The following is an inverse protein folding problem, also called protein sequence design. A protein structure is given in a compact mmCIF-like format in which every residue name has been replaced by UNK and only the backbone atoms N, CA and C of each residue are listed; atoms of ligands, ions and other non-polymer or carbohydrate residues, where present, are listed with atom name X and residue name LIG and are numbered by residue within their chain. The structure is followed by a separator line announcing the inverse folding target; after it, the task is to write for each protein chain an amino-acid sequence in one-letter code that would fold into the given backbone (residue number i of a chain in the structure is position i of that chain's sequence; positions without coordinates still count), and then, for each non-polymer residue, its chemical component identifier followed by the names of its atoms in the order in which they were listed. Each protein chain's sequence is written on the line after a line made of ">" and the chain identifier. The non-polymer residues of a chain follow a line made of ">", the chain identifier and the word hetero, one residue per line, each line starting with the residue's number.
data_IF_973408737730
#
_entry.id   IF_973408737730
#
_cell.length_a   1.000
_cell.length_b   1.000
_cell.length_c   1.000
_cell.angle_alpha   90.00
_cell.angle_beta   90.00
_cell.angle_gamma   90.00
#
_symmetry.space_group_name_H-M   'P 1'
#
loop_
_entity.id
_entity.type
_entity.pdbx_description
1 polymer ?
#
# COMPACT_ATOMS: atom_id res chain seq x y z
N UNK A 1 -23.78 -1.20 -49.05
CA UNK A 1 -23.52 -1.90 -48.24
C UNK A 1 -23.71 -1.41 -46.73
N UNK A 2 -24.55 -2.41 -46.14
CA UNK A 2 -25.10 -1.44 -44.90
C UNK A 2 -24.12 -0.89 -43.86
N UNK A 3 -24.62 0.29 -43.30
CA UNK A 3 -24.41 1.04 -42.53
C UNK A 3 -24.17 -0.06 -41.08
N UNK A 4 -23.66 -0.92 -40.87
CA UNK A 4 -23.96 -1.32 -39.47
C UNK A 4 -23.79 -0.31 -37.74
N UNK A 5 -24.89 0.22 -37.60
CA UNK A 5 -24.79 1.15 -36.39
C UNK A 5 -24.71 0.19 -35.32
N UNK A 6 -23.88 -0.34 -34.44
CA UNK A 6 -23.85 -1.14 -33.32
C UNK A 6 -23.83 0.19 -32.22
N UNK A 7 -25.06 -0.29 -31.80
CA UNK A 7 -25.70 0.04 -30.29
C UNK A 7 -24.82 -0.65 -29.08
N UNK A 8 -24.58 -0.38 -27.92
CA UNK A 8 -23.45 -1.56 -26.87
C UNK A 8 -24.64 -1.21 -25.75
N UNK A 9 -25.82 -1.44 -25.04
CA UNK A 9 -26.31 -1.39 -23.76
C UNK A 9 -25.87 -1.85 -22.95
N UNK A 10 -24.72 -1.06 -21.84
CA UNK A 10 -24.43 -1.67 -21.21
C UNK A 10 -25.29 -1.39 -19.31
N UNK A 11 -25.71 -2.34 -18.55
CA UNK A 11 -26.26 -2.40 -17.34
C UNK A 11 -25.31 -2.27 -16.18
N UNK A 12 -24.78 -1.59 -15.43
CA UNK A 12 -23.72 -1.88 -14.49
C UNK A 12 -24.40 -1.89 -13.11
N UNK A 13 -24.08 -2.76 -12.69
CA UNK A 13 -24.22 -3.23 -10.71
C UNK A 13 -23.30 -2.11 -10.22
N UNK A 14 -23.57 -2.03 -9.09
CA UNK A 14 -23.73 -0.71 -8.46
C UNK A 14 -21.95 -0.69 -8.26
N UNK A 15 -21.05 0.71 -8.31
CA UNK A 15 -19.89 1.13 -7.74
C UNK A 15 -18.95 0.09 -8.30
N UNK A 16 -18.53 0.13 -9.47
CA UNK A 16 -17.10 -0.41 -10.28
C UNK A 16 -16.65 0.58 -11.46
N UNK A 17 -15.70 1.49 -11.48
CA UNK A 17 -14.61 1.65 -12.45
C UNK A 17 -14.55 0.27 -13.20
N UNK A 18 -15.28 0.10 -14.61
CA UNK A 18 -15.05 -0.93 -15.38
C UNK A 18 -14.60 -0.43 -16.13
N UNK A 19 -13.43 -1.16 -17.10
CA UNK A 19 -12.83 -1.04 -18.36
C UNK A 19 -13.37 -2.20 -19.13
N UNK A 20 -13.87 -2.15 -20.04
CA UNK A 20 -14.29 -3.05 -21.31
C UNK A 20 -13.51 -3.53 -22.43
N UNK A 21 -13.55 -4.40 -22.94
CA UNK A 21 -12.81 -4.78 -23.73
C UNK A 21 -14.00 -5.64 -24.92
N UNK A 22 -13.84 -4.78 -26.40
CA UNK A 22 -14.73 -5.14 -27.42
C UNK A 22 -13.83 -5.83 -28.54
N UNK A 23 -14.58 -6.86 -29.05
CA UNK A 23 -14.44 -8.03 -30.13
C UNK A 23 -14.63 -7.05 -31.44
N UNK A 24 -13.40 -8.19 -32.48
CA UNK A 24 -13.65 -8.56 -33.62
C UNK A 24 -14.45 -8.32 -34.62
N UNK A 25 -14.08 -6.89 -35.51
CA UNK A 25 -14.69 -7.38 -37.07
C UNK A 25 -13.89 -7.28 -38.41
N UNK A 26 -14.09 -8.44 -38.75
CA UNK A 26 -13.66 -9.09 -39.92
C UNK A 26 -12.35 -8.66 -40.30
N UNK A 27 -10.97 -9.45 -40.00
CA UNK A 27 -9.53 -9.69 -40.37
C UNK A 27 -8.82 -8.71 -39.77
N UNK A 28 -9.18 -7.20 -39.08
CA UNK A 28 -7.92 -6.24 -38.32
C UNK A 28 -8.63 -6.36 -36.99
N UNK A 29 -7.33 -6.12 -36.06
CA UNK A 29 -8.14 -6.28 -34.51
C UNK A 29 -7.54 -4.65 -34.24
N UNK A 30 -8.81 -3.80 -33.89
CA UNK A 30 -8.67 -2.24 -33.40
C UNK A 30 -8.86 -2.25 -31.84
N UNK A 31 -8.30 -1.73 -31.57
CA UNK A 31 -7.91 -1.74 -29.92
C UNK A 31 -8.79 -0.18 -29.43
N UNK A 32 -9.65 -0.49 -29.10
CA UNK A 32 -10.44 1.15 -28.78
C UNK A 32 -10.44 0.68 -26.69
N UNK A 33 -10.07 1.54 -26.27
CA UNK A 33 -10.22 2.21 -24.81
C UNK A 33 -11.22 3.30 -24.62
N UNK A 34 -12.47 2.57 -23.80
CA UNK A 34 -13.14 3.76 -23.48
C UNK A 34 -13.42 3.23 -21.95
N UNK A 35 -12.57 4.69 -20.97
CA UNK A 35 -12.49 4.36 -19.78
C UNK A 35 -14.02 5.64 -19.27
N UNK A 36 -14.59 4.76 -18.07
CA UNK A 36 -15.77 5.74 -18.10
C UNK A 36 -15.95 6.11 -16.29
N UNK A 37 -15.54 7.34 -15.74
CA UNK A 37 -15.19 7.62 -14.59
C UNK A 37 -16.19 7.96 -13.64
N UNK A 38 -17.09 7.02 -12.54
CA UNK A 38 -18.10 7.37 -11.65
C UNK A 38 -17.88 8.35 -10.69
N UNK A 39 -16.65 8.69 -10.24
CA UNK A 39 -16.49 9.62 -9.13
C UNK A 39 -16.99 10.95 -9.17
N UNK A 40 -18.46 10.49 -8.67
CA UNK A 40 -18.97 11.69 -8.65
C UNK A 40 -20.64 11.83 -8.24
N UNK A 41 -21.25 10.25 -9.15
CA UNK A 41 -22.18 10.11 -9.27
C UNK A 41 -22.81 9.37 -8.02
N UNK A 42 -24.60 9.37 -7.73
CA UNK A 42 -25.25 8.77 -6.98
C UNK A 42 -25.14 7.63 -6.85
N UNK A 43 -24.56 7.04 -5.63
CA UNK A 43 -24.41 5.38 -5.61
C UNK A 43 -26.17 4.82 -5.53
N UNK A 44 -26.79 5.16 -5.53
CA UNK A 44 -28.63 4.74 -5.19
C UNK A 44 -29.19 4.35 -6.90
N UNK A 45 -28.27 5.05 -7.38
CA UNK A 45 -29.64 4.37 -9.05
C UNK A 45 -28.77 3.70 -9.93
N UNK A 46 -29.52 2.89 -10.75
CA UNK A 46 -29.29 1.71 -11.55
C UNK A 46 -29.02 3.10 -12.86
N UNK A 47 -27.59 3.23 -13.64
CA UNK A 47 -26.87 3.86 -14.33
C UNK A 47 -26.65 2.43 -16.15
N UNK A 48 -27.24 3.74 -16.78
CA UNK A 48 -26.83 2.70 -18.19
C UNK A 48 -26.41 3.70 -19.28
N UNK A 49 -25.01 3.33 -19.94
CA UNK A 49 -24.81 4.04 -21.08
C UNK A 49 -24.91 3.70 -22.34
N UNK A 50 -25.31 4.56 -23.16
CA UNK A 50 -25.52 4.36 -24.38
C UNK A 50 -23.84 4.48 -25.41
N UNK A 51 -23.26 3.82 -25.75
CA UNK A 51 -22.42 3.91 -26.53
C UNK A 51 -22.57 4.21 -28.12
N UNK A 52 -22.50 4.90 -28.85
CA UNK A 52 -22.17 4.88 -30.43
C UNK A 52 -21.25 5.15 -31.00
N UNK A 53 -20.81 3.99 -31.76
CA UNK A 53 -19.83 3.91 -32.51
C UNK A 53 -19.83 4.71 -34.47
N UNK A 54 -20.01 5.66 -34.46
CA UNK A 54 -19.57 6.21 -35.74
C UNK A 54 -18.59 5.83 -36.36
N UNK A 55 -18.59 4.86 -37.72
CA UNK A 55 -17.53 4.03 -38.84
C UNK A 55 -17.48 5.35 -39.38
N UNK A 56 -17.07 6.28 -39.87
CA UNK A 56 -17.13 7.79 -40.64
C UNK A 56 -15.77 8.26 -40.92
N UNK A 57 -14.95 8.27 -41.78
CA UNK A 57 -13.65 8.86 -42.25
C UNK A 57 -13.09 8.23 -43.41
N UNK A 58 -12.95 8.09 -44.10
CA UNK A 58 -11.63 7.34 -45.17
C UNK A 58 -10.85 7.51 -44.60
N UNK A 59 -10.58 6.52 -44.69
CA UNK A 59 -9.07 5.34 -44.51
C UNK A 59 -8.02 6.04 -46.01
N UNK A 60 -6.92 6.31 -45.11
CA UNK A 60 -5.59 6.74 -46.24
C UNK A 60 -5.15 5.40 -46.92
N UNK A 61 -5.00 4.98 -47.99
CA UNK A 61 -4.46 4.04 -48.52
C UNK A 61 -3.43 4.25 -48.90
N UNK A 62 -2.63 3.94 -47.00
CA UNK A 62 -1.36 3.87 -47.19
C UNK A 62 -1.20 3.38 -45.35
N UNK A 63 -0.64 2.27 -45.17
CA UNK A 63 -0.70 1.52 -43.99
C UNK A 63 0.11 2.88 -42.66
N UNK A 64 -0.82 2.87 -41.71
CA UNK A 64 -0.47 3.58 -40.41
C UNK A 64 0.98 2.75 -39.79
N UNK A 65 1.95 3.34 -39.25
CA UNK A 65 2.94 2.87 -38.51
C UNK A 65 2.20 2.82 -37.34
N UNK A 66 3.27 2.05 -36.36
CA UNK A 66 2.72 1.54 -35.44
C UNK A 66 2.49 2.38 -33.88
N UNK A 67 2.84 4.09 -34.23
CA UNK A 67 3.21 5.03 -33.08
C UNK A 67 1.80 5.47 -33.41
N UNK A 68 0.95 5.32 -34.34
CA UNK A 68 -0.40 6.09 -34.38
C UNK A 68 -1.86 5.39 -33.88
N UNK A 69 -1.53 4.16 -32.98
CA UNK A 69 -2.35 2.89 -32.91
C UNK A 69 -2.71 3.22 -31.49
N UNK A 70 -1.31 3.96 -30.69
CA UNK A 70 -1.14 3.84 -29.18
C UNK A 70 -2.19 5.32 -28.54
N UNK A 71 -3.37 6.00 -29.38
CA UNK A 71 -3.66 6.97 -28.24
C UNK A 71 -5.31 6.44 -27.83
N UNK A 72 -5.23 6.68 -26.36
CA UNK A 72 -6.33 6.63 -25.60
C UNK A 72 -7.53 7.98 -26.09
N UNK A 73 -8.52 7.43 -26.44
CA UNK A 73 -9.70 8.55 -26.67
C UNK A 73 -9.95 8.73 -25.15
N UNK A 74 -10.28 9.98 -24.46
CA UNK A 74 -10.76 10.38 -23.56
C UNK A 74 -11.89 11.37 -24.07
N UNK A 75 -13.49 10.50 -23.57
CA UNK A 75 -14.56 11.06 -24.22
C UNK A 75 -14.86 12.07 -23.04
N UNK A 76 -14.95 13.42 -23.05
CA UNK A 76 -14.82 14.41 -21.97
C UNK A 76 -16.56 14.57 -21.68
N UNK A 77 -17.20 14.02 -21.07
CA UNK A 77 -18.63 14.51 -20.59
C UNK A 77 -19.03 16.02 -20.66
N UNK A 78 -19.79 16.27 -22.15
CA UNK A 78 -20.78 17.44 -21.98
C UNK A 78 -21.86 16.95 -22.83
N UNK A 79 -22.85 17.10 -21.64
CA UNK A 79 -24.13 16.79 -22.38
C UNK A 79 -24.49 18.07 -22.43
N UNK A 80 -25.61 18.06 -23.94
CA UNK A 80 -27.52 17.96 -23.90
C UNK A 80 -27.25 18.17 -25.12
N UNK A 81 -28.90 18.01 -25.10
CA UNK A 81 -29.69 18.36 -26.38
C UNK A 81 -29.33 18.94 -27.55
N UNK A 82 -29.60 18.62 -28.45
CA UNK A 82 -30.10 19.30 -29.96
C UNK A 82 -30.18 20.74 -30.07
N UNK A 83 -29.72 21.54 -30.67
CA UNK A 83 -29.83 22.51 -31.79
C UNK A 83 -29.21 22.86 -33.28
N UNK A 84 -29.64 22.77 -33.98
CA UNK A 84 -29.01 23.10 -35.34
C UNK A 84 -28.89 24.59 -35.42
N UNK A 85 -27.30 24.83 -35.56
CA UNK A 85 -27.06 25.78 -37.07
C UNK A 85 -25.48 25.78 -37.42
N UNK A 86 -25.10 25.40 -38.68
CA UNK A 86 -24.23 26.43 -39.69
C UNK A 86 -22.73 26.02 -39.06
N UNK A 87 -22.27 24.95 -40.38
CA UNK A 87 -20.86 25.50 -40.47
C UNK A 87 -19.81 26.65 -40.39
N UNK A 88 -19.15 27.35 -39.72
CA UNK A 88 -18.11 28.12 -40.43
C UNK A 88 -17.31 28.29 -39.01
N UNK A 89 -15.98 28.27 -39.19
CA UNK A 89 -14.91 28.94 -38.28
C UNK A 89 -14.60 27.81 -37.25
N UNK A 90 -14.19 26.82 -37.04
CA UNK A 90 -12.71 26.87 -36.57
C UNK A 90 -11.91 25.53 -37.32
N UNK A 91 -11.00 26.33 -38.25
CA UNK A 91 -9.45 26.19 -38.26
C UNK A 91 -8.43 26.52 -36.66
N UNK A 92 -8.79 26.42 -35.66
CA UNK A 92 -7.68 26.72 -34.68
C UNK A 92 -7.57 25.42 -33.78
N UNK A 93 -6.33 25.43 -33.30
CA UNK A 93 -5.99 23.99 -31.82
C UNK A 93 -5.68 22.96 -32.04
N UNK A 94 -5.07 22.42 -33.64
CA UNK A 94 -4.84 21.11 -33.03
C UNK A 94 -3.03 21.42 -32.45
N UNK A 95 -2.65 22.42 -31.49
CA UNK A 95 -1.26 21.96 -30.93
C UNK A 95 -1.92 21.77 -29.12
N UNK A 96 -1.98 20.70 -28.87
CA UNK A 96 -2.12 20.73 -27.62
C UNK A 96 -0.63 20.60 -27.21
N UNK A 97 -0.55 21.86 -26.86
CA UNK A 97 1.51 22.11 -26.05
C UNK A 97 1.62 20.84 -24.89
N UNK A 98 2.59 19.95 -25.99
CA UNK A 98 3.17 19.08 -24.86
C UNK A 98 3.46 19.41 -24.03
N UNK A 99 2.78 19.28 -22.89
CA UNK A 99 2.67 19.43 -21.23
C UNK A 99 4.50 19.29 -20.84
N UNK A 100 5.01 19.94 -20.55
CA UNK A 100 6.37 20.46 -20.14
C UNK A 100 6.64 19.08 -18.49
N UNK A 101 7.01 18.17 -18.75
CA UNK A 101 6.83 17.33 -17.58
C UNK A 101 8.03 17.57 -17.05
N UNK A 102 9.39 17.91 -17.76
CA UNK A 102 10.72 18.13 -16.77
C UNK A 102 10.55 19.28 -15.66
N UNK A 103 9.38 19.60 -15.34
CA UNK A 103 9.53 20.40 -15.12
C UNK A 103 9.17 19.92 -12.84
N UNK A 104 8.45 18.28 -13.32
CA UNK A 104 8.90 17.50 -12.18
C UNK A 104 9.61 16.53 -11.86
N UNK A 105 10.90 17.01 -12.86
CA UNK A 105 12.38 16.03 -12.59
C UNK A 105 13.00 16.85 -11.02
N UNK A 106 13.55 15.38 -10.49
CA UNK A 106 14.14 15.33 -9.12
C UNK A 106 15.43 15.20 -9.21
N UNK A 107 16.41 16.11 -9.52
CA UNK A 107 17.80 15.81 -9.73
C UNK A 107 18.52 15.09 -8.91
N UNK A 108 17.77 14.99 -7.72
CA UNK A 108 18.08 13.89 -6.78
C UNK A 108 18.51 12.49 -6.50
N UNK A 109 16.99 12.39 -7.37
CA UNK A 109 16.34 10.81 -7.90
C UNK A 109 16.47 10.70 -8.82
N UNK A 110 17.14 11.35 -10.09
CA UNK A 110 17.03 11.06 -11.05
C UNK A 110 16.00 10.61 -12.17
N UNK A 111 14.75 11.05 -11.31
CA UNK A 111 13.18 11.00 -12.40
C UNK A 111 12.35 12.16 -11.66
N UNK A 112 11.45 11.46 -12.75
CA UNK A 112 10.28 12.73 -12.13
C UNK A 112 9.18 12.23 -11.30
N UNK A 113 8.96 13.16 -10.12
CA UNK A 113 7.98 12.79 -9.26
C UNK A 113 6.75 13.86 -8.86
N UNK A 114 5.71 13.73 -8.93
CA UNK A 114 4.22 14.53 -9.14
C UNK A 114 4.48 15.26 -7.05
N UNK A 115 4.45 16.64 -7.34
CA UNK A 115 4.57 16.83 -6.13
C UNK A 115 3.16 16.63 -5.30
N UNK A 116 3.10 16.55 -4.17
CA UNK A 116 2.71 16.27 -3.03
C UNK A 116 3.28 16.59 -1.44
N UNK A 117 2.57 16.85 -0.47
CA UNK A 117 2.35 17.70 0.71
C UNK A 117 2.94 16.74 1.49
N UNK A 118 3.86 16.44 1.98
CA UNK A 118 4.73 15.56 2.90
C UNK A 118 4.40 16.45 4.29
N UNK A 119 4.43 18.03 4.34
CA UNK A 119 3.89 18.58 5.51
C UNK A 119 2.79 18.08 6.83
N UNK A 120 1.85 17.62 5.39
CA UNK A 120 0.68 16.80 6.86
C UNK A 120 1.10 16.18 7.78
N UNK A 121 2.25 15.14 7.30
CA UNK A 121 2.80 14.43 8.61
C UNK A 121 4.02 15.09 8.59
N UNK A 122 4.69 15.79 8.92
CA UNK A 122 6.39 16.45 8.79
C UNK A 122 5.95 17.17 10.20
N UNK A 123 4.61 18.19 9.70
CA UNK A 123 4.62 19.21 10.94
C UNK A 123 3.03 18.75 11.34
N UNK A 124 2.29 17.97 10.77
CA UNK A 124 0.82 18.16 11.46
C UNK A 124 1.08 17.46 13.00
N UNK A 125 0.27 17.91 13.59
CA UNK A 125 -0.30 17.44 15.06
C UNK A 125 -0.40 15.63 15.41
N UNK A 126 -0.25 14.88 16.15
CA UNK A 126 -0.52 13.81 16.61
C UNK A 126 -2.56 14.00 17.28
N UNK A 127 -3.37 13.64 16.80
CA UNK A 127 -4.44 13.23 17.77
C UNK A 127 -4.23 12.32 18.32
N UNK A 128 -3.81 10.93 18.42
CA UNK A 128 -3.77 10.40 19.91
C UNK A 128 -1.77 9.99 19.48
N UNK A 129 -1.37 10.06 21.04
CA UNK A 129 0.04 10.26 21.05
C UNK A 129 0.40 9.56 22.25
N UNK A 130 0.37 8.09 22.80
CA UNK A 130 1.19 7.20 23.00
C UNK A 130 2.50 7.10 23.38
N UNK A 131 2.74 8.37 23.29
CA UNK A 131 4.74 9.43 23.83
C UNK A 131 5.62 7.88 24.59
N UNK A 132 4.82 7.73 25.58
CA UNK A 132 5.41 6.70 26.82
C UNK A 132 5.88 5.23 26.87
N UNK A 133 4.87 4.78 25.69
CA UNK A 133 4.94 3.53 25.80
C UNK A 133 5.85 2.38 25.45
N UNK A 134 6.96 3.22 24.72
CA UNK A 134 8.05 2.67 24.22
C UNK A 134 8.99 2.92 25.74
N UNK A 135 9.15 3.82 26.24
CA UNK A 135 10.15 4.98 27.47
C UNK A 135 9.64 3.82 28.43
N UNK A 136 8.93 3.20 28.98
CA UNK A 136 8.29 2.23 30.15
C UNK A 136 8.87 1.11 30.02
N UNK A 137 9.49 0.81 29.08
CA UNK A 137 10.55 -0.30 29.08
C UNK A 137 11.41 -0.41 29.19
N UNK A 138 12.68 -0.57 30.04
CA UNK A 138 14.08 -0.69 29.92
C UNK A 138 14.74 -1.10 28.87
N UNK A 139 14.34 -2.10 28.86
CA UNK A 139 14.94 -3.16 27.81
C UNK A 139 14.06 -3.83 26.87
N UNK A 140 13.90 -2.81 25.80
CA UNK A 140 12.58 -3.09 24.33
C UNK A 140 13.19 -3.82 23.59
N UNK A 141 13.36 -5.09 23.44
CA UNK A 141 13.74 -5.97 22.27
C UNK A 141 13.10 -5.30 20.96
N UNK A 142 12.26 -5.24 21.10
CA UNK A 142 11.36 -5.02 19.38
C UNK A 142 10.20 -4.22 19.80
N UNK A 143 10.43 -3.26 19.49
CA UNK A 143 8.47 -2.54 18.93
C UNK A 143 8.10 -2.57 17.67
N UNK A 144 6.63 -3.03 17.41
CA UNK A 144 6.16 -3.46 16.15
C UNK A 144 5.39 -1.98 15.86
N UNK A 145 5.43 -1.76 14.56
CA UNK A 145 4.47 -0.70 14.17
C UNK A 145 3.77 -1.35 13.29
N UNK A 146 2.58 -1.33 12.93
CA UNK A 146 1.25 -1.88 12.51
C UNK A 146 0.34 -0.69 11.50
N UNK A 147 0.69 -0.97 9.90
CA UNK A 147 -0.40 -0.25 9.53
C UNK A 147 -1.92 -0.86 9.77
N UNK A 148 -2.87 -0.20 10.03
CA UNK A 148 -4.25 -0.53 9.97
C UNK A 148 -5.37 0.69 9.45
N UNK A 149 -5.97 0.43 9.59
CA UNK A 149 -8.09 0.99 8.81
C UNK A 149 -8.44 1.41 10.34
N UNK A 150 -8.75 1.71 10.75
CA UNK A 150 -9.43 3.02 12.18
C UNK A 150 -10.65 1.49 12.48
N UNK A 151 -11.17 0.32 11.22
CA UNK A 151 -12.25 -0.43 12.09
C UNK A 151 -11.77 -2.04 11.10
N UNK A 152 -10.26 -2.07 11.73
CA UNK A 152 -10.13 -3.25 11.96
C UNK A 152 -9.75 -3.57 12.81
N UNK A 153 -10.77 -4.05 13.97
CA UNK A 153 -10.50 -3.78 15.36
C UNK A 153 -10.20 -5.13 15.91
N UNK A 154 -10.62 -6.63 14.89
CA UNK A 154 -10.19 -7.97 15.34
C UNK A 154 -8.75 -7.94 15.25
N UNK A 155 -8.11 -7.45 13.97
CA UNK A 155 -6.86 -8.06 13.49
C UNK A 155 -6.13 -6.74 14.58
N UNK A 156 -6.16 -6.03 14.90
CA UNK A 156 -5.79 -5.14 15.71
C UNK A 156 -5.71 -6.35 17.28
N UNK A 157 -6.74 -6.85 17.54
CA UNK A 157 -6.81 -7.57 18.78
C UNK A 157 -5.59 -8.83 18.64
N UNK A 158 -5.97 -9.55 17.59
CA UNK A 158 -5.17 -10.35 17.41
C UNK A 158 -3.55 -10.61 17.50
N UNK A 159 -3.56 -9.13 16.79
CA UNK A 159 -1.95 -9.13 16.80
C UNK A 159 -1.35 -8.31 18.20
N UNK A 160 -2.31 -7.55 18.89
CA UNK A 160 -2.01 -7.40 20.30
C UNK A 160 -2.07 -8.18 21.51
N UNK A 161 -2.53 -8.82 21.27
CA UNK A 161 -2.38 -10.80 21.80
C UNK A 161 -1.15 -11.46 21.61
N UNK A 162 -1.13 -11.49 20.36
CA UNK A 162 0.51 -11.97 19.81
C UNK A 162 1.71 -11.66 20.13
N UNK A 163 1.43 -10.00 20.43
CA UNK A 163 3.03 -9.27 21.19
C UNK A 163 2.78 -9.13 22.55
N UNK A 164 1.49 -9.74 23.81
CA UNK A 164 1.46 -10.15 24.72
C UNK A 164 2.25 -10.40 25.37
N UNK A 165 2.66 -9.63 26.62
CA UNK A 165 3.62 -10.61 27.59
C UNK A 165 3.15 -11.65 27.99
N UNK A 166 2.16 -12.04 28.14
CA UNK A 166 2.16 -14.04 28.66
C UNK A 166 2.73 -15.06 27.15
N UNK A 167 2.35 -14.20 26.15
CA UNK A 167 3.24 -14.97 25.01
C UNK A 167 4.66 -15.14 24.96
N UNK A 168 4.85 -13.44 25.28
CA UNK A 168 6.53 -13.86 24.66
C UNK A 168 7.54 -14.78 25.74
N UNK A 169 8.32 -15.24 25.04
CA UNK A 169 8.95 -16.13 25.86
C UNK A 169 10.06 -16.00 26.38
N UNK A 170 10.13 -15.62 27.78
CA UNK A 170 10.98 -15.00 28.76
C UNK A 170 12.61 -15.47 28.20
N UNK A 171 13.93 -13.98 28.00
CA UNK A 171 13.65 -12.98 28.59
C UNK A 171 12.55 -11.79 27.53
N UNK A 172 12.14 -12.05 26.72
CA UNK A 172 12.03 -10.80 25.51
C UNK A 172 10.89 -10.01 25.88
N UNK A 173 11.03 -9.04 25.39
CA UNK A 173 10.16 -8.26 25.35
C UNK A 173 9.67 -6.84 24.25
N UNK A 174 8.72 -6.95 24.21
CA UNK A 174 8.23 -6.91 22.89
C UNK A 174 7.12 -5.42 23.10
N UNK A 175 6.17 -4.43 22.40
CA UNK A 175 5.43 -3.61 22.38
C UNK A 175 4.91 -3.14 20.92
N UNK A 176 3.53 -3.53 20.68
CA UNK A 176 2.72 -3.04 19.77
C UNK A 176 2.84 -1.91 19.77
N UNK A 177 2.03 -1.25 17.85
CA UNK A 177 1.56 0.35 18.16
C UNK A 177 0.90 0.53 16.93
N UNK A 178 0.02 1.14 16.73
CA UNK A 178 -0.94 1.11 15.57
C UNK A 178 -1.26 2.43 15.09
N UNK A 179 -0.99 2.12 13.66
CA UNK A 179 -0.84 3.70 13.10
C UNK A 179 -1.97 3.72 12.13
N UNK A 180 -3.11 5.04 12.28
CA UNK A 180 -3.68 5.16 12.04
C UNK A 180 -4.32 6.63 11.02
N UNK A 181 -4.89 6.66 10.02
CA UNK A 181 -5.59 7.83 9.87
C UNK A 181 -6.82 8.49 10.12
N UNK A 182 -7.43 9.29 9.65
CA UNK A 182 -8.96 10.05 9.93
C UNK A 182 -9.71 9.38 8.85
N UNK A 183 -11.05 8.71 9.07
CA UNK A 183 -12.18 9.09 7.52
C UNK A 183 -13.10 10.20 7.83
N UNK A 184 -13.18 10.80 6.48
CA UNK A 184 -14.16 11.86 6.84
C UNK A 184 -14.67 11.63 7.17
N UNK A 185 -16.07 12.80 8.27
CA UNK A 185 -16.91 12.86 8.55
C UNK A 185 -18.37 12.76 8.08
N UNK A 186 -18.26 12.70 6.58
CA UNK A 186 -19.15 11.93 5.51
C UNK A 186 -18.99 10.33 5.50
N UNK A 187 -17.89 9.67 5.68
CA UNK A 187 -17.85 8.15 5.81
C UNK A 187 -17.71 7.48 7.45
N UNK A 188 -17.60 8.67 8.34
CA UNK A 188 -17.52 7.99 9.46
C UNK A 188 -19.00 7.01 10.13
N UNK A 189 -18.85 5.89 10.57
CA UNK A 189 -19.90 5.44 11.03
C UNK A 189 -20.03 6.07 12.35
N UNK A 190 -20.99 6.66 13.46
CA UNK A 190 -20.61 7.05 14.50
C UNK A 190 -20.55 5.32 15.52
N UNK A 191 -20.96 4.61 15.26
CA UNK A 191 -20.73 3.66 16.50
C UNK A 191 -19.36 3.00 16.15
N UNK A 192 -18.86 2.67 15.25
CA UNK A 192 -17.37 2.28 15.30
C UNK A 192 -16.39 3.28 15.32
N UNK A 193 -17.09 4.93 15.20
CA UNK A 193 -15.87 5.87 15.72
C UNK A 193 -15.87 5.55 17.71
N UNK A 194 -16.95 5.42 17.77
CA UNK A 194 -17.49 5.05 19.42
C UNK A 194 -16.43 4.11 19.81
N UNK A 195 -16.77 2.93 19.10
CA UNK A 195 -15.80 1.51 19.92
C UNK A 195 -14.15 1.58 19.59
N UNK A 196 -14.04 2.66 18.70
CA UNK A 196 -12.56 3.18 18.15
C UNK A 196 -11.84 4.12 19.41
N UNK A 197 -12.79 4.85 19.71
CA UNK A 197 -12.55 5.56 21.08
C UNK A 197 -12.03 5.42 22.24
N UNK A 198 -13.20 4.06 22.64
CA UNK A 198 -13.23 3.40 23.69
C UNK A 198 -11.75 2.42 23.52
N UNK A 199 -11.15 1.92 22.49
CA UNK A 199 -9.91 1.11 22.27
C UNK A 199 -8.57 1.85 22.32
N UNK A 200 -8.57 2.99 21.87
CA UNK A 200 -7.85 4.16 21.85
C UNK A 200 -7.48 4.39 23.89
N UNK A 201 -8.50 4.40 24.07
CA UNK A 201 -8.45 4.76 25.72
C UNK A 201 -8.13 3.62 26.53
N UNK A 202 -8.53 2.40 26.14
CA UNK A 202 -8.28 1.38 26.97
C UNK A 202 -6.67 1.01 26.65
N UNK A 203 -6.70 0.46 25.74
CA UNK A 203 -5.14 -0.03 25.41
C UNK A 203 -3.70 1.17 24.84
N UNK A 204 -4.09 2.34 25.05
CA UNK A 204 -3.39 3.88 24.78
C UNK A 204 -2.10 3.54 24.25
N UNK A 205 -2.30 2.17 22.56
CA UNK A 205 -1.19 2.21 21.77
C UNK A 205 -1.78 2.04 20.29
N UNK A 206 -2.36 3.36 20.25
CA UNK A 206 -2.39 4.30 19.05
C UNK A 206 -2.06 5.52 18.58
N UNK A 207 -1.43 5.64 17.71
CA UNK A 207 -0.72 6.77 16.63
C UNK A 207 -2.05 7.23 15.75
N UNK A 208 -2.21 8.08 15.94
CA UNK A 208 -3.20 8.76 14.64
C UNK A 208 -3.37 9.94 14.65
N UNK A 209 -2.96 10.39 13.19
CA UNK A 209 -3.06 11.66 12.74
C UNK A 209 -4.37 12.17 11.83
N UNK A 210 -4.03 13.56 11.28
CA UNK A 210 -5.34 13.38 10.81
C UNK A 210 -4.77 13.92 9.14
N UNK A 211 -4.99 12.39 8.29
CA UNK A 211 -4.92 12.35 6.82
C UNK A 211 -5.47 11.50 6.76
N UNK A 212 -6.57 11.50 5.27
CA UNK A 212 -7.17 10.74 5.03
C UNK A 212 -6.90 9.49 4.82
N UNK A 213 -7.28 8.21 5.46
CA UNK A 213 -6.99 6.99 5.32
C UNK A 213 -7.36 6.38 3.91
N UNK A 214 -6.99 5.80 3.24
CA UNK A 214 -6.87 5.66 1.69
C UNK A 214 -5.51 4.51 1.11
N UNK A 215 -5.66 4.06 0.49
CA UNK A 215 -4.72 2.96 -0.32
C UNK A 215 -3.79 3.93 -1.02
N UNK A 216 -3.92 4.89 -1.45
CA UNK A 216 -3.11 5.96 -2.02
C UNK A 216 -2.33 6.64 -0.98
N UNK A 217 -3.00 6.93 0.46
CA UNK A 217 -2.30 7.60 1.55
C UNK A 217 -1.49 6.72 2.37
N UNK A 218 -1.52 5.63 1.97
CA UNK A 218 -0.46 4.54 2.94
C UNK A 218 0.94 5.27 3.30
N UNK A 219 2.02 6.23 2.22
CA UNK A 219 2.74 6.82 2.53
C UNK A 219 2.58 7.78 3.58
N UNK A 220 1.71 8.51 3.87
CA UNK A 220 1.76 9.24 4.70
C UNK A 220 1.57 8.27 6.33
N UNK A 221 0.73 7.07 6.51
CA UNK A 221 1.18 6.04 7.50
C UNK A 221 2.37 5.58 7.49
N UNK A 222 3.44 5.28 6.20
CA UNK A 222 4.67 5.09 6.39
C UNK A 222 5.30 6.16 7.27
N UNK A 223 5.07 7.28 6.56
CA UNK A 223 5.62 8.68 7.50
C UNK A 223 5.79 9.15 9.10
N UNK A 224 4.39 8.42 9.48
CA UNK A 224 4.07 8.81 10.62
C UNK A 224 4.55 7.48 11.50
N UNK A 225 4.22 6.57 11.54
CA UNK A 225 5.63 5.89 12.59
C UNK A 225 7.00 5.85 11.88
N UNK A 226 7.59 6.55 10.99
CA UNK A 226 8.96 6.69 11.27
C UNK A 226 9.17 8.04 12.21
N UNK A 227 8.29 8.82 11.55
CA UNK A 227 8.14 10.27 12.13
C UNK A 227 8.07 9.50 14.00
N UNK A 228 7.07 8.84 14.40
CA UNK A 228 6.84 8.86 16.00
C UNK A 228 7.67 7.71 16.26
N UNK A 229 8.71 6.99 15.74
CA UNK A 229 9.47 6.31 16.77
C UNK A 229 10.34 7.23 16.93
N UNK A 230 11.03 8.22 15.78
CA UNK A 230 12.21 8.61 15.82
C UNK A 230 12.22 9.84 17.42
N UNK A 231 10.60 9.96 17.67
CA UNK A 231 10.61 11.35 18.11
C UNK A 231 10.16 10.43 19.71
N UNK A 232 9.86 9.13 20.03
CA UNK A 232 8.92 8.63 21.09
C UNK A 232 9.53 7.42 21.20
N UNK A 233 10.31 6.67 20.56
CA UNK A 233 10.82 5.43 21.17
C UNK A 233 12.25 5.37 20.56
N UNK A 234 13.04 5.77 21.38
CA UNK A 234 14.58 5.41 21.14
C UNK A 234 15.04 4.25 21.58
N UNK A 235 14.23 3.92 22.98
CA UNK A 235 15.17 2.20 23.32
C UNK A 235 15.04 1.25 22.80
N UNK A 236 14.37 0.72 21.66
CA UNK A 236 14.09 -0.05 21.44
C UNK A 236 15.16 -0.70 20.22
N UNK A 237 15.52 -1.84 20.75
CA UNK A 237 16.92 -2.52 19.89
C UNK A 237 16.40 -3.09 18.39
N UNK A 238 15.37 -3.45 18.45
CA UNK A 238 15.00 -3.34 17.03
C UNK A 238 12.98 -2.64 16.43
N UNK A 239 13.26 -2.56 15.26
CA UNK A 239 12.03 -2.17 14.54
C UNK A 239 11.26 -2.91 13.85
N UNK A 240 10.46 -3.42 14.27
CA UNK A 240 9.06 -4.07 13.13
C UNK A 240 8.01 -3.58 12.83
N UNK A 241 8.15 -3.50 11.32
CA UNK A 241 6.62 -3.02 10.84
C UNK A 241 6.04 -3.89 10.27
N UNK A 242 5.03 -4.09 10.52
CA UNK A 242 3.80 -5.03 9.57
C UNK A 242 2.45 -4.29 9.17
N UNK A 243 1.57 -4.99 8.28
CA UNK A 243 0.74 -5.00 7.84
C UNK A 243 -0.17 -5.67 9.03
N UNK A 244 -1.57 -5.40 9.22
CA UNK A 244 -2.27 -5.79 9.92
C UNK A 244 -3.24 -6.80 9.71
N UNK A 245 -2.82 -7.54 8.45
CA UNK A 245 -3.32 -9.13 8.15
C UNK A 245 -1.99 -9.72 7.92
N UNK A 246 -1.22 -9.88 8.90
CA UNK A 246 0.10 -10.40 8.55
C UNK A 246 -0.20 -11.19 10.34
N UNK A 247 0.23 -12.79 10.01
CA UNK A 247 0.37 -13.10 11.31
C UNK A 247 1.66 -13.83 11.25
N UNK A 248 2.74 -13.94 11.88
CA UNK A 248 3.75 -14.43 12.36
C UNK A 248 3.75 -15.32 13.59
N UNK A 249 4.99 -16.21 13.46
CA UNK A 249 5.31 -16.51 14.91
C UNK A 249 6.38 -16.05 15.65
N UNK A 250 5.77 -15.23 16.71
CA UNK A 250 6.52 -14.15 17.20
C UNK A 250 7.43 -14.93 18.44
N UNK A 251 7.42 -16.55 18.87
CA UNK A 251 8.28 -17.12 19.44
C UNK A 251 9.44 -17.73 18.78
N UNK A 252 9.64 -17.30 17.54
CA UNK A 252 10.62 -17.47 16.38
C UNK A 252 11.44 -16.19 16.07
N UNK A 253 10.73 -15.40 16.19
CA UNK A 253 10.79 -14.28 15.51
C UNK A 253 11.87 -13.35 16.87
N UNK A 254 11.33 -13.57 17.66
CA UNK A 254 11.90 -12.96 19.14
C UNK A 254 13.40 -12.97 19.17
N UNK A 255 14.07 -14.34 19.19
CA UNK A 255 14.90 -14.52 19.41
C UNK A 255 16.07 -14.57 18.07
N UNK A 256 15.97 -14.52 17.09
CA UNK A 256 16.41 -14.30 15.87
C UNK A 256 16.48 -12.68 15.69
N UNK A 257 15.08 -11.70 16.08
CA UNK A 257 15.74 -10.30 15.86
C UNK A 257 16.48 -10.05 17.15
N UNK A 258 16.50 -10.34 18.44
CA UNK A 258 17.62 -10.03 19.73
C UNK A 258 18.69 -10.71 19.15
N UNK A 259 18.44 -12.11 18.64
CA UNK A 259 19.95 -12.79 18.67
C UNK A 259 20.91 -12.98 17.35
N UNK A 260 20.46 -12.56 16.27
CA UNK A 260 20.95 -12.38 14.66
C UNK A 260 20.58 -11.19 14.27
N UNK A 261 19.48 -10.50 14.00
CA UNK A 261 19.21 -9.16 13.22
C UNK A 261 19.90 -8.04 14.31
N UNK A 262 19.89 -7.85 15.40
CA UNK A 262 20.56 -6.68 16.14
C UNK A 262 21.90 -6.48 16.21
N UNK A 263 22.97 -7.72 15.62
CA UNK A 263 23.94 -7.54 15.30
C UNK A 263 24.29 -6.38 14.25
N UNK A 264 23.45 -6.54 13.52
CA UNK A 264 24.22 -5.54 12.31
C UNK A 264 22.92 -3.81 12.70
N UNK A 265 24.07 -3.18 11.74
CA UNK A 265 23.82 -1.71 11.79
C UNK A 265 23.42 -1.54 10.63
N UNK A 266 22.59 0.31 10.63
CA UNK A 266 21.95 0.48 9.15
C UNK A 266 21.49 -0.39 8.45
N UNK A 267 20.88 -1.34 9.21
CA UNK A 267 20.38 -2.37 8.14
C UNK A 267 18.49 -2.62 8.07
N UNK A 268 17.93 -3.04 7.32
CA UNK A 268 16.69 -3.59 6.40
C UNK A 268 16.52 -4.87 6.57
N UNK A 269 15.58 -6.06 7.41
CA UNK A 269 15.82 -7.22 6.78
C UNK A 269 13.95 -7.50 6.32
N UNK A 270 13.76 -7.82 4.71
CA UNK A 270 12.56 -8.40 4.40
C UNK A 270 12.84 -9.18 3.31
N UNK A 271 11.27 -9.13 2.45
CA UNK A 271 11.48 -9.63 1.29
C UNK A 271 12.15 -8.64 0.01
N UNK A 272 13.00 -8.85 -0.45
CA UNK A 272 13.73 -7.77 -1.10
C UNK A 272 13.24 -7.85 -2.23
N UNK A 273 13.42 -6.94 -3.06
CA UNK A 273 13.26 -6.21 -4.80
C UNK A 273 14.30 -5.74 -4.83
N UNK A 274 15.15 -6.18 -5.42
CA UNK A 274 16.72 -5.92 -6.16
C UNK A 274 16.76 -4.87 -7.25
N UNK A 275 17.28 -3.65 -7.16
CA UNK A 275 17.16 -2.51 -7.89
C UNK A 275 17.51 -3.36 -9.52
N UNK A 276 16.50 -2.73 -10.47
CA UNK A 276 16.21 -3.00 -12.04
C UNK A 276 15.30 -4.43 -11.90
N UNK A 277 14.63 -4.68 -11.03
CA UNK A 277 13.84 -5.94 -11.23
C UNK A 277 12.68 -5.86 -11.30
N UNK A 278 11.94 -4.79 -11.18
CA UNK A 278 10.36 -4.53 -10.22
C UNK A 278 9.89 -3.69 -11.26
N UNK A 279 9.32 -3.95 -12.12
CA UNK A 279 9.01 -3.09 -13.66
C UNK A 279 7.82 -1.91 -12.59
N UNK A 280 7.42 -0.70 -13.01
CA UNK A 280 6.78 0.62 -12.81
C UNK A 280 5.35 -0.18 -13.30
N UNK A 281 4.35 -0.14 -11.91
CA UNK A 281 3.24 -0.60 -12.88
C UNK A 281 2.19 0.35 -13.29
N UNK A 282 1.78 0.28 -14.37
CA UNK A 282 0.72 1.01 -15.07
C UNK A 282 -0.30 0.79 -14.95
N UNK A 283 -1.08 -0.54 -14.75
CA UNK A 283 -2.12 -0.73 -14.82
C UNK A 283 -2.56 -1.67 -13.05
N UNK A 284 -4.01 -1.48 -12.79
CA UNK A 284 -4.24 -2.02 -11.42
C UNK A 284 -4.18 -1.17 -10.45
N UNK A 285 -4.85 -1.67 -9.33
CA UNK A 285 -4.65 -0.61 -7.62
C UNK A 285 -3.68 0.04 -7.10
N UNK A 286 -2.19 -0.71 -8.06
CA UNK A 286 -0.86 0.42 -7.18
C UNK A 286 -0.10 0.48 -8.80
N UNK A 287 -1.06 1.31 -9.95
CA UNK A 287 -0.52 2.07 -10.78
C UNK A 287 -0.07 3.00 -10.71
N UNK A 288 0.74 3.35 -11.29
CA UNK A 288 1.73 4.67 -11.38
C UNK A 288 1.63 5.97 -12.35
N UNK A 289 0.88 6.69 -12.15
CA UNK A 289 0.83 8.07 -13.36
C UNK A 289 2.05 8.08 -14.13
N UNK A 290 1.93 8.27 -15.74
CA UNK A 290 2.58 8.10 -16.48
C UNK A 290 3.81 9.27 -16.67
N UNK A 291 2.93 10.67 -15.44
CA UNK A 291 3.98 11.78 -15.33
C UNK A 291 5.13 11.48 -14.46
N UNK A 292 5.13 10.14 -13.61
CA UNK A 292 6.21 9.69 -12.54
C UNK A 292 7.29 8.43 -13.30
N UNK A 293 8.15 8.75 -13.22
CA UNK A 293 8.84 7.77 -13.47
C UNK A 293 9.26 8.38 -15.58
N UNK A 294 8.67 9.56 -15.88
CA UNK A 294 9.39 9.51 -17.22
C UNK A 294 10.02 9.41 -17.64
N UNK A 295 10.07 8.02 -18.47
CA UNK A 295 11.32 7.37 -19.91
C UNK A 295 12.04 6.41 -18.85
N UNK A 296 11.88 6.13 -17.80
CA UNK A 296 11.90 4.96 -16.31
C UNK A 296 10.77 3.73 -16.53
N UNK A 297 11.41 2.56 -16.88
CA UNK A 297 10.04 1.55 -16.71
C UNK A 297 10.24 0.91 -15.39
N UNK A 298 11.41 1.11 -15.19
CA UNK A 298 12.03 0.01 -13.79
C UNK A 298 12.45 0.63 -12.67
N UNK A 299 11.80 -0.05 -11.34
CA UNK A 299 11.93 1.12 -10.45
C UNK A 299 13.68 1.09 -9.97
N UNK A 300 14.44 2.07 -10.30
CA UNK A 300 15.85 2.32 -10.20
C UNK A 300 16.82 2.28 -8.51
N UNK A 301 15.42 1.59 -7.74
CA UNK A 301 16.12 1.26 -6.27
C UNK A 301 15.95 -0.59 -5.79
N UNK A 302 16.75 -0.57 -5.08
CA UNK A 302 16.77 -1.84 -4.31
C UNK A 302 15.21 -1.48 -3.10
N UNK A 303 14.29 -1.93 -2.91
CA UNK A 303 12.97 -1.85 -1.88
C UNK A 303 12.81 -3.15 -1.35
N UNK A 304 11.94 -3.28 -0.38
CA UNK A 304 11.44 -4.38 0.54
C UNK A 304 9.79 -4.08 0.12
N UNK A 305 9.24 -5.53 -0.22
CA UNK A 305 7.94 -5.88 -0.27
C UNK A 305 7.65 -5.84 0.99
N UNK A 306 6.69 -4.61 1.72
CA UNK A 306 6.12 -4.30 3.05
C UNK A 306 5.51 -4.61 3.92
N UNK A 307 5.35 -6.18 3.31
CA UNK A 307 4.08 -6.40 4.76
C UNK A 307 4.88 -6.75 6.00
N UNK A 308 6.33 -7.17 6.15
CA UNK A 308 6.92 -8.03 7.23
C UNK A 308 8.50 -7.28 6.60
N UNK A 309 8.84 -5.75 7.92
CA UNK A 309 10.25 -5.42 7.48
C UNK A 309 10.72 -5.42 8.61
N UNK A 310 12.06 -5.65 9.14
CA UNK A 310 12.42 -5.47 10.74
C UNK A 310 13.60 -4.42 9.95
N UNK A 311 13.78 -3.62 10.98
CA UNK A 311 14.62 -2.16 10.59
C UNK A 311 15.90 -1.99 11.92
N UNK A 312 17.23 -1.89 12.13
CA UNK A 312 18.16 -1.81 13.05
C UNK A 312 17.67 -0.56 13.67
N UNK A 313 17.58 -0.30 14.87
CA UNK A 313 17.05 1.00 15.50
C UNK A 313 17.78 2.59 15.15
N UNK A 314 19.51 2.20 15.10
CA UNK A 314 20.31 3.19 14.60
C UNK A 314 19.34 3.48 13.00
N UNK A 315 19.08 2.98 12.29
CA UNK A 315 18.50 3.37 10.64
C UNK A 315 16.81 4.75 10.73
N UNK A 316 16.88 4.38 11.95
CA UNK A 316 15.23 5.37 12.09
C UNK A 316 15.88 6.74 12.36
N UNK A 317 16.54 7.04 13.12
CA UNK A 317 17.23 8.46 12.73
C UNK A 317 17.41 9.16 11.71
N UNK A 318 18.32 8.61 11.11
CA UNK A 318 19.13 8.94 9.47
C UNK A 318 17.73 8.43 8.30
N UNK A 319 16.69 7.69 8.66
CA UNK A 319 15.55 8.13 7.80
C UNK A 319 15.08 8.89 7.72
N UNK A 320 14.50 9.56 9.18
CA UNK A 320 13.78 10.20 9.61
C UNK A 320 13.85 11.38 8.54
N UNK A 321 15.17 12.39 8.86
CA UNK A 321 15.79 13.17 8.37
C UNK A 321 16.08 12.98 7.03
N UNK A 322 15.76 12.19 6.59
CA UNK A 322 15.68 11.61 4.83
C UNK A 322 14.54 12.11 4.20
N UNK A 323 13.43 11.82 4.92
CA UNK A 323 12.18 11.89 4.55
C UNK A 323 12.14 13.27 4.29
N UNK A 324 12.30 14.13 5.07
CA UNK A 324 12.22 15.63 5.24
C UNK A 324 12.60 15.96 3.56
N UNK A 325 13.74 15.59 2.99
CA UNK A 325 14.30 15.59 2.10
C UNK A 325 14.18 15.12 0.78
N UNK A 326 13.01 14.23 1.17
CA UNK A 326 12.56 13.05 -0.02
C UNK A 326 11.47 13.62 -0.88
N UNK A 327 11.54 13.99 -1.81
CA UNK A 327 9.74 14.33 -2.63
C UNK A 327 8.89 12.98 -2.54
N UNK A 328 8.30 12.97 -2.09
CA UNK A 328 6.85 11.87 -1.28
C UNK A 328 6.37 11.52 -2.80
N UNK A 329 6.30 10.02 -2.36
CA UNK A 329 5.81 9.05 -3.79
C UNK A 329 4.48 8.37 -2.80
N UNK A 330 3.58 7.66 -3.54
CA UNK A 330 2.55 7.22 -2.99
C UNK A 330 2.59 5.92 -3.01
N UNK A 331 3.75 4.87 -3.07
CA UNK A 331 3.70 3.44 -2.95
C UNK A 331 4.66 3.64 -1.95
N UNK A 332 4.15 3.59 -0.66
CA UNK A 332 4.68 3.41 0.58
C UNK A 332 6.23 3.03 1.01
N UNK A 333 6.42 1.28 -0.03
CA UNK A 333 7.11 0.35 0.02
C UNK A 333 8.77 1.17 -0.68
N UNK A 334 8.26 1.77 -1.68
CA UNK A 334 9.50 2.60 -2.79
C UNK A 334 9.78 3.89 -2.34
N UNK A 335 8.56 4.40 -1.54
CA UNK A 335 9.06 5.70 -1.15
C UNK A 335 10.23 5.42 0.26
N UNK A 336 9.64 4.51 1.24
CA UNK A 336 10.33 4.48 2.42
C UNK A 336 11.59 3.15 2.28
N UNK A 337 11.52 2.19 1.69
CA UNK A 337 12.71 1.41 1.45
C UNK A 337 13.40 1.40 0.52
N UNK A 338 13.22 2.47 -0.32
CA UNK A 338 13.69 2.86 -1.52
C UNK A 338 14.21 3.92 -1.48
N UNK A 339 13.10 4.97 -2.23
CA UNK A 339 13.70 6.56 -1.56
C UNK A 339 14.56 6.90 -0.55
N UNK A 340 14.00 6.71 0.52
CA UNK A 340 14.33 7.24 1.79
C UNK A 340 15.46 6.74 2.06
N UNK A 341 15.60 5.66 2.08
CA UNK A 341 16.67 4.80 2.55
C UNK A 341 18.06 4.74 1.29
N UNK A 342 17.89 5.06 0.21
CA UNK A 342 18.78 5.70 -0.49
C UNK A 342 19.10 7.25 -0.35
N UNK A 343 18.44 7.99 0.32
CA UNK A 343 18.86 9.52 0.67
C UNK A 343 19.36 9.66 1.94
N UNK A 344 19.19 8.20 3.21
CA UNK A 344 19.84 7.88 4.57
C UNK A 344 20.89 7.89 4.38
N UNK A 345 21.57 7.39 3.45
CA UNK A 345 23.26 6.36 2.80
C UNK A 345 23.08 5.11 3.57
N UNK A 346 24.21 4.62 2.90
CA UNK A 346 24.92 3.42 3.70
C UNK A 346 23.83 2.56 4.44
N UNK A 347 22.93 2.11 3.42
CA UNK A 347 21.52 1.62 4.19
C UNK A 347 21.96 -0.18 3.56
N UNK A 348 21.97 -1.25 4.65
CA UNK A 348 22.44 -2.61 4.08
C UNK A 348 21.03 -3.50 4.10
N UNK A 349 20.43 -4.18 3.01
CA UNK A 349 19.65 -4.89 2.61
C UNK A 349 19.74 -6.83 3.16
N UNK A 350 19.18 -6.80 3.83
CA UNK A 350 19.45 -8.53 3.93
C UNK A 350 18.00 -9.34 3.50
N UNK A 351 17.89 -10.04 2.93
CA UNK A 351 16.55 -11.05 2.28
C UNK A 351 16.41 -11.74 3.05
N UNK A 352 15.07 -11.72 3.61
CA UNK A 352 14.55 -12.96 3.90
C UNK A 352 13.46 -13.19 3.72
N UNK A 353 13.01 -13.03 2.21
CA UNK A 353 11.99 -13.45 1.71
C UNK A 353 11.60 -14.77 1.35
N UNK A 354 13.09 -16.04 1.97
CA UNK A 354 12.73 -16.86 1.82
C UNK A 354 12.17 -17.58 3.00
N UNK A 355 11.99 -16.75 4.40
CA UNK A 355 11.48 -17.29 5.08
C UNK A 355 9.82 -16.37 5.96
N UNK A 356 9.81 -15.67 5.08
CA UNK A 356 8.34 -15.15 4.87
C UNK A 356 7.97 -15.04 3.81
N UNK A 357 6.55 -15.31 3.62
CA UNK A 357 5.44 -15.35 2.07
C UNK A 357 4.20 -14.74 2.62
N UNK A 358 3.54 -14.83 1.30
CA UNK A 358 2.28 -14.27 1.49
C UNK A 358 1.30 -15.46 1.18
N UNK A 359 1.50 -16.48 0.93
CA UNK A 359 0.96 -18.07 1.05
C UNK A 359 0.69 -18.29 2.14
N UNK A 360 -0.40 -17.87 2.64
CA UNK A 360 -0.83 -18.82 4.39
C UNK A 360 -0.77 -20.49 4.24
N UNK A 361 -1.04 -21.14 3.70
CA UNK A 361 -1.39 -22.16 3.30
C UNK A 361 0.11 -23.16 3.00
N UNK A 362 1.16 -22.58 2.46
CA UNK A 362 2.50 -22.63 2.52
C UNK A 362 2.81 -23.01 4.05
N UNK A 363 2.61 -21.67 4.50
CA UNK A 363 3.34 -21.56 6.21
C UNK A 363 2.76 -22.68 6.92
N UNK A 364 1.32 -22.54 6.76
CA UNK A 364 0.21 -23.57 7.57
C UNK A 364 1.04 -25.27 6.83
N UNK A 365 1.29 -25.70 6.05
CA UNK A 365 1.69 -27.23 5.44
C UNK A 365 3.08 -27.37 6.19
N UNK A 366 3.84 -26.02 6.28
CA UNK A 366 5.38 -26.53 6.87
C UNK A 366 4.99 -26.60 8.44
N UNK A 367 4.81 -25.65 8.76
CA UNK A 367 3.83 -25.79 10.54
C UNK A 367 3.35 -26.46 10.83
N UNK A 368 2.88 -27.60 10.31
CA UNK A 368 2.21 -28.61 10.73
C UNK A 368 3.09 -30.09 10.56
N UNK A 369 3.48 -29.81 9.12
CA UNK A 369 4.33 -30.83 8.78
C UNK A 369 5.99 -30.83 9.63
N UNK A 370 6.74 -30.02 9.86
CA UNK A 370 7.68 -30.11 10.13
C UNK A 370 7.79 -28.93 11.60
N UNK A 371 7.01 -28.94 12.03
CA UNK A 371 6.66 -28.29 13.49
C UNK A 371 7.55 -27.23 13.82
N UNK A 372 8.73 -27.23 14.66
CA UNK A 372 9.76 -25.97 15.18
C UNK A 372 10.79 -25.95 13.60
N UNK A 373 10.85 -27.09 13.27
CA UNK A 373 11.86 -27.15 12.20
C UNK A 373 11.19 -26.26 10.75
N UNK A 374 9.86 -25.81 10.68
CA UNK A 374 9.47 -25.09 9.93
C UNK A 374 10.36 -23.86 9.46
N UNK A 375 10.95 -23.58 8.41
CA UNK A 375 11.60 -22.67 7.90
C UNK A 375 10.87 -20.87 7.85
N UNK A 376 9.17 -20.86 8.15
CA UNK A 376 8.88 -19.62 7.71
C UNK A 376 8.39 -19.40 9.25
N UNK A 377 8.25 -18.20 9.13
CA UNK A 377 7.99 -17.81 10.14
C UNK A 377 7.01 -15.88 10.14
N UNK A 378 6.46 -16.07 8.64
CA UNK A 378 5.61 -15.06 8.94
C UNK A 378 5.20 -15.23 7.40
N UNK A 379 3.81 -14.80 7.34
CA UNK A 379 2.88 -14.87 6.43
C UNK A 379 1.77 -14.01 6.35
N UNK A 380 1.46 -13.45 4.82
CA UNK A 380 -0.09 -12.72 4.82
C UNK A 380 -1.22 -13.72 5.02
N UNK A 381 -2.77 -12.88 5.76
CA UNK A 381 -3.28 -13.90 5.97
C UNK A 381 -4.86 -12.49 5.72
N UNK A 382 -5.42 -12.27 4.37
CA UNK A 382 -6.24 -11.57 4.67
C UNK A 382 -7.66 -11.54 5.25
N UNK A 383 -7.61 -13.36 5.85
CA UNK A 383 -9.34 -13.65 5.87
C UNK A 383 -8.79 -13.75 7.25
N UNK A 384 -9.84 -13.33 8.30
CA UNK A 384 -9.23 -13.59 9.81
C UNK A 384 -9.26 -14.89 10.20
N UNK A 385 -10.46 -15.87 9.48
CA UNK A 385 -10.02 -16.97 9.92
C UNK A 385 -8.50 -18.02 9.71
N UNK A 386 -8.30 -17.41 8.05
CA UNK A 386 -7.03 -17.95 8.32
C UNK A 386 -5.77 -17.56 9.03
N UNK A 387 -5.98 -16.65 9.49
CA UNK A 387 -5.12 -15.87 10.53
C UNK A 387 -5.10 -16.55 11.97
N UNK A 388 -6.44 -16.84 12.32
CA UNK A 388 -6.82 -17.44 13.97
C UNK A 388 -5.92 -19.05 13.18
N UNK A 389 -6.48 -19.26 12.22
CA UNK A 389 -5.94 -21.00 11.97
C UNK A 389 -4.39 -21.08 11.75
N UNK A 390 -3.47 -20.09 12.12
CA UNK A 390 -1.82 -20.02 11.78
C UNK A 390 -1.63 -19.59 13.04
N UNK A 391 -2.38 -18.55 14.23
CA UNK A 391 -1.87 -18.20 15.29
C UNK A 391 -2.35 -19.61 16.10
N UNK A 392 -3.19 -20.41 15.79
CA UNK A 392 -3.37 -21.95 16.32
C UNK A 392 -2.42 -23.12 15.89
N UNK A 393 -1.88 -22.74 14.69
CA UNK A 393 -0.80 -24.10 14.47
C UNK A 393 0.64 -23.12 14.96
N UNK A 394 1.29 -22.04 15.24
CA UNK A 394 2.14 -21.52 15.89
C UNK A 394 2.26 -22.30 17.85
N UNK A 395 0.77 -22.13 18.15
CA UNK A 395 0.78 -21.89 19.18
C UNK A 395 0.82 -23.77 19.31
N UNK A 396 0.44 -24.62 18.75
CA UNK A 396 0.45 -26.11 18.95
C UNK A 396 1.85 -26.25 18.77
N UNK A 397 3.16 -25.95 17.86
CA UNK A 397 4.10 -26.38 17.85
C UNK A 397 4.50 -25.78 18.88
N UNK A 398 4.49 -24.71 19.64
CA UNK A 398 4.79 -24.41 20.98
C UNK A 398 4.88 -24.67 22.54
N UNK A 399 3.67 -25.68 21.94
CA UNK A 399 3.05 -26.33 23.91
C UNK A 399 3.42 -26.68 24.59
N UNK A 400 4.83 -27.27 24.22
CA UNK A 400 5.20 -27.84 25.30
C UNK A 400 6.31 -27.08 25.87
N UNK A 401 6.95 -26.13 25.15
CA UNK A 401 8.07 -24.96 25.51
C UNK A 401 7.09 -24.24 26.64
N UNK A 402 6.25 -23.60 26.22
CA UNK A 402 5.55 -22.88 26.87
C UNK A 402 3.66 -23.11 26.88
N UNK A 403 3.30 -22.93 28.64
CA UNK A 403 2.16 -23.16 28.47
C UNK A 403 1.07 -21.89 28.17
N UNK A 404 0.67 -21.99 27.00
CA UNK A 404 -0.03 -20.80 25.83
C UNK A 404 -1.39 -20.30 26.66
N UNK A 405 -1.69 -19.11 27.10
CA UNK A 405 -3.29 -19.25 26.95
C UNK A 405 -4.10 -19.04 25.54
N UNK A 406 -5.26 -20.04 25.47
CA UNK A 406 -5.47 -20.05 24.62
C UNK A 406 -6.26 -18.67 23.73
N UNK A 407 -6.00 -18.71 22.53
CA UNK A 407 -7.20 -17.38 22.09
C UNK A 407 -8.71 -17.16 22.69
N UNK A 408 -9.44 -16.80 23.21
CA UNK A 408 -10.79 -16.42 23.32
C UNK A 408 -11.41 -15.80 22.23
N UNK A 409 -11.97 -16.18 21.46
CA UNK A 409 -12.54 -16.31 19.80
C UNK A 409 -13.58 -15.82 20.96
N UNK A 410 -14.50 -14.91 21.17
CA UNK A 410 -15.41 -14.36 21.40
C UNK A 410 -16.77 -13.66 20.37
#
# INVERSE_FOLDING_TARGET
>A
MVHDISYLRLKLARAANVCYYAVILSQVLIWTYVCVDFSGTNPNFEQTVDLEIRGGGQWPQTEPTADQLARPLMVDARAQSQTTATNEHKKASSQRQAEDWNKYFSPLLGHTILPRNPWIVLNGSYIENPSRICTQHLDLDLVVVVHTAPYNFIKRRMLRESFSPPRLPRPYTAQVVFMLGTFNSTTVDPAKELNLTAEIRKYNDIVRMDFQEHFRNLTYKAMLWLRWLDEHCPNALMVLKLDDDVVMDVKKVLPLSRGLFSKYKRSIFCSTNPKGTQPIPRIGRTCVDPREFTGVKIYPYTYCSGFIVFLSRDLISPMAKAVRRTPMYNVDDVFMFGMVAKMAGNVTYHNIGYNITLWHDKVYNCTVSDGLGCRYYGTMAKKDNHAIRMYDAFDRIHRYDFKIPTLKVV
#
